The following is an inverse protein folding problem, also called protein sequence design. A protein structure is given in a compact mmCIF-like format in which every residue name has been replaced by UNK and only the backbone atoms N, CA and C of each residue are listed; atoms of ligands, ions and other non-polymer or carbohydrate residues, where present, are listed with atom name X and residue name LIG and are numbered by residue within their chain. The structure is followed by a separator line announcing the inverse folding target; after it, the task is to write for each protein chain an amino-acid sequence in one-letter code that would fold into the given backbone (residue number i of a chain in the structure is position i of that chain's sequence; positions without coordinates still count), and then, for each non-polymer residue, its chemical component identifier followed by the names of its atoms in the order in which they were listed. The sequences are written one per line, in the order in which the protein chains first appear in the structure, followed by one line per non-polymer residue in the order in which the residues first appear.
data_IF_512662971102
#
_entry.id   IF_512662971102
#
_cell.length_a   1.000
_cell.length_b   1.000
_cell.length_c   1.000
_cell.angle_alpha   90.00
_cell.angle_beta   90.00
_cell.angle_gamma   90.00
#
_symmetry.space_group_name_H-M   'P 1'
#
loop_
_entity.id
_entity.type
_entity.pdbx_description
1 polymer ?
#
# COMPACT_ATOMS: atom_id res chain seq x y z
N UNK A 1 64.17 -5.63 -60.05
CA UNK A 1 62.66 -6.40 -60.03
C UNK A 1 63.34 -7.48 -58.45
N UNK A 2 62.57 -7.56 -57.19
CA UNK A 2 62.32 -8.26 -56.39
C UNK A 2 61.79 -9.68 -57.04
N UNK A 3 62.04 -11.31 -57.29
CA UNK A 3 61.29 -11.67 -57.93
C UNK A 3 60.22 -12.28 -56.67
N UNK A 4 59.02 -12.65 -57.51
CA UNK A 4 57.63 -12.83 -56.73
C UNK A 4 57.94 -14.03 -55.76
N UNK A 5 58.80 -14.81 -55.64
CA UNK A 5 58.89 -15.63 -54.61
C UNK A 5 59.76 -15.04 -53.56
N UNK A 6 60.66 -13.57 -53.47
CA UNK A 6 61.08 -13.31 -52.23
C UNK A 6 60.29 -12.51 -51.60
N UNK A 7 58.65 -11.77 -52.27
CA UNK A 7 58.03 -11.32 -51.70
C UNK A 7 56.93 -12.76 -51.33
N UNK A 8 56.66 -13.81 -51.95
CA UNK A 8 55.89 -14.68 -51.05
C UNK A 8 55.60 -14.27 -49.74
N UNK A 9 57.04 -14.91 -48.88
CA UNK A 9 57.04 -14.92 -47.46
C UNK A 9 56.52 -13.27 -46.93
N UNK A 10 56.21 -12.28 -47.39
CA UNK A 10 55.79 -11.35 -46.86
C UNK A 10 53.99 -11.27 -46.84
N UNK A 11 53.73 -11.87 -47.80
CA UNK A 11 52.37 -12.11 -47.90
C UNK A 11 51.52 -13.10 -47.23
N UNK A 12 52.65 -13.63 -46.86
CA UNK A 12 51.93 -15.36 -46.25
C UNK A 12 52.37 -14.61 -44.67
N UNK A 13 53.46 -14.26 -44.53
CA UNK A 13 53.56 -13.46 -43.20
C UNK A 13 52.86 -12.58 -42.64
N UNK A 14 52.04 -11.47 -43.64
CA UNK A 14 51.32 -10.52 -43.23
C UNK A 14 49.44 -11.27 -42.13
N UNK A 15 49.03 -10.03 -41.95
CA UNK A 15 48.17 -10.26 -40.90
C UNK A 15 46.74 -11.19 -41.89
N UNK A 16 46.66 -10.74 -42.89
CA UNK A 16 46.03 -10.65 -44.06
C UNK A 16 46.23 -12.50 -44.39
N UNK A 17 47.14 -12.44 -44.63
CA UNK A 17 47.75 -13.85 -45.46
C UNK A 17 47.48 -15.41 -44.58
N UNK A 18 47.82 -14.92 -43.06
CA UNK A 18 47.40 -16.09 -41.99
C UNK A 18 46.27 -15.78 -41.43
N UNK A 19 45.46 -14.94 -42.02
CA UNK A 19 43.72 -14.98 -41.64
C UNK A 19 43.39 -15.70 -42.76
N UNK A 20 43.83 -15.97 -43.72
CA UNK A 20 43.30 -16.79 -44.99
C UNK A 20 43.58 -18.45 -45.24
N UNK A 21 45.03 -18.18 -44.01
CA UNK A 21 45.45 -19.47 -44.10
C UNK A 21 46.54 -20.08 -44.65
N UNK A 22 47.51 -18.99 -45.70
CA UNK A 22 48.23 -18.77 -46.55
C UNK A 22 49.38 -19.68 -45.48
N UNK A 23 50.62 -20.16 -46.39
CA UNK A 23 51.46 -20.85 -45.63
C UNK A 23 52.77 -20.62 -46.64
N UNK A 24 53.73 -20.90 -46.38
CA UNK A 24 55.29 -20.97 -47.35
C UNK A 24 54.93 -22.15 -47.96
N UNK A 25 54.26 -23.17 -48.41
CA UNK A 25 53.75 -23.73 -49.57
C UNK A 25 52.62 -23.77 -50.19
N UNK A 26 52.24 -23.05 -49.93
CA UNK A 26 50.89 -22.03 -50.66
C UNK A 26 51.46 -21.94 -52.46
N UNK A 27 51.37 -22.40 -53.07
CA UNK A 27 51.06 -22.08 -54.94
C UNK A 27 50.48 -21.19 -54.91
N UNK A 28 50.74 -20.00 -55.68
CA UNK A 28 50.12 -18.93 -56.92
C UNK A 28 48.28 -19.53 -56.89
N UNK A 29 48.31 -20.74 -57.08
CA UNK A 29 47.18 -20.96 -57.42
C UNK A 29 45.93 -21.08 -56.24
N UNK A 30 46.30 -21.08 -55.14
CA UNK A 30 46.04 -21.41 -53.52
C UNK A 30 46.00 -20.17 -53.04
N UNK A 31 46.39 -19.30 -53.57
CA UNK A 31 46.70 -17.58 -53.22
C UNK A 31 45.13 -17.31 -53.89
N UNK A 32 45.66 -17.50 -55.17
CA UNK A 32 44.39 -16.82 -55.58
C UNK A 32 42.99 -17.68 -55.69
N UNK A 33 42.53 -18.53 -55.15
CA UNK A 33 41.78 -19.78 -54.75
C UNK A 33 41.07 -19.21 -53.68
N UNK A 34 42.09 -18.61 -52.77
CA UNK A 34 41.97 -18.04 -51.13
C UNK A 34 41.28 -16.73 -51.26
N UNK A 35 41.84 -15.90 -52.00
CA UNK A 35 41.37 -14.57 -52.43
C UNK A 35 40.03 -14.64 -53.25
N UNK A 36 40.00 -15.31 -53.82
CA UNK A 36 38.12 -15.25 -54.53
C UNK A 36 37.42 -16.34 -53.49
N UNK A 37 37.50 -16.87 -52.74
CA UNK A 37 36.58 -17.43 -51.98
C UNK A 37 36.57 -16.49 -50.53
N UNK A 38 37.27 -15.50 -50.28
CA UNK A 38 36.40 -14.51 -49.34
C UNK A 38 35.21 -13.75 -49.90
N UNK A 39 34.24 -13.40 -49.02
CA UNK A 39 32.75 -13.20 -49.55
C UNK A 39 33.13 -11.67 -49.35
N UNK A 40 32.43 -10.94 -49.97
CA UNK A 40 32.80 -9.38 -50.02
C UNK A 40 30.97 -8.73 -49.18
N UNK A 41 31.02 -8.68 -47.97
CA UNK A 41 30.02 -8.56 -47.22
C UNK A 41 29.34 -6.92 -47.45
N UNK A 42 30.28 -6.07 -47.87
CA UNK A 42 29.74 -4.59 -48.46
C UNK A 42 29.51 -4.16 -47.18
N UNK A 43 28.79 -3.15 -47.05
CA UNK A 43 28.72 -2.31 -45.91
C UNK A 43 27.92 -2.91 -44.55
N UNK A 44 27.25 -4.27 -44.87
CA UNK A 44 26.00 -4.80 -43.80
C UNK A 44 26.84 -5.54 -43.31
N UNK A 45 26.80 -5.28 -41.80
CA UNK A 45 27.01 -5.87 -40.79
C UNK A 45 25.78 -6.38 -40.08
N UNK A 46 24.84 -7.39 -40.86
CA UNK A 46 23.37 -7.55 -39.82
C UNK A 46 24.11 -8.56 -39.17
N UNK A 47 23.64 -8.89 -37.47
CA UNK A 47 23.49 -10.05 -37.05
C UNK A 47 22.32 -10.72 -36.97
N UNK A 48 22.06 -11.35 -36.43
CA UNK A 48 20.20 -12.21 -36.34
C UNK A 48 20.40 -12.53 -34.57
N UNK A 49 21.10 -11.79 -33.92
CA UNK A 49 20.81 -12.15 -32.32
C UNK A 49 22.03 -10.99 -31.72
N UNK A 50 21.74 -10.84 -30.65
CA UNK A 50 22.26 -10.44 -29.57
C UNK A 50 22.35 -11.03 -28.44
N UNK A 51 23.68 -11.19 -27.71
CA UNK A 51 24.55 -12.41 -26.53
C UNK A 51 24.52 -11.54 -25.64
N UNK A 52 24.29 -11.75 -24.51
CA UNK A 52 24.85 -11.15 -23.41
C UNK A 52 25.26 -12.10 -22.24
N UNK A 53 26.51 -11.48 -21.32
CA UNK A 53 26.76 -12.57 -20.52
C UNK A 53 27.27 -11.70 -19.15
N UNK A 54 27.91 -12.09 -18.30
CA UNK A 54 28.37 -11.78 -16.93
C UNK A 54 28.70 -10.39 -16.70
N UNK A 55 29.42 -9.94 -18.23
CA UNK A 55 30.39 -8.84 -18.13
C UNK A 55 30.58 -8.09 -19.95
N UNK A 56 29.93 -8.94 -21.02
CA UNK A 56 29.73 -8.90 -22.28
C UNK A 56 28.33 -8.32 -22.67
N UNK A 57 28.28 -7.37 -23.84
CA UNK A 57 26.94 -7.67 -24.76
C UNK A 57 27.89 -7.83 -26.24
N UNK A 58 27.43 -9.31 -27.07
CA UNK A 58 27.51 -9.88 -28.25
C UNK A 58 27.11 -9.48 -29.52
N UNK A 59 27.31 -9.23 -30.28
CA UNK A 59 26.56 -9.53 -31.53
C UNK A 59 26.92 -11.00 -31.58
N UNK A 60 25.99 -12.38 -32.11
CA UNK A 60 26.54 -13.15 -32.28
C UNK A 60 26.54 -13.64 -33.98
N UNK A 61 27.00 -14.51 -34.52
CA UNK A 61 27.01 -15.04 -35.85
C UNK A 61 26.61 -14.33 -37.01
N UNK A 62 27.76 -13.03 -36.77
CA UNK A 62 28.31 -12.37 -37.64
C UNK A 62 28.98 -12.76 -39.10
N UNK A 63 28.10 -13.34 -39.97
CA UNK A 63 28.93 -13.97 -41.03
C UNK A 63 30.34 -13.39 -41.53
N UNK A 64 31.32 -14.51 -42.15
CA UNK A 64 32.53 -14.22 -42.18
C UNK A 64 32.88 -13.53 -43.58
N UNK A 65 33.91 -13.15 -43.74
CA UNK A 65 34.31 -12.25 -44.90
C UNK A 65 34.84 -11.32 -44.33
N UNK A 66 34.68 -10.18 -45.79
CA UNK A 66 35.72 -8.78 -45.48
C UNK A 66 34.20 -7.59 -45.93
N UNK A 67 34.20 -6.80 -44.86
CA UNK A 67 33.54 -6.13 -44.35
C UNK A 67 34.18 -4.40 -44.86
N UNK A 68 33.17 -3.68 -45.91
CA UNK A 68 33.59 -2.41 -46.66
C UNK A 68 33.22 -1.28 -46.49
N UNK A 69 33.80 0.24 -46.52
CA UNK A 69 32.52 1.07 -46.88
C UNK A 69 32.43 1.06 -48.58
N UNK A 70 31.16 1.83 -48.59
CA UNK A 70 30.90 1.93 -50.06
C UNK A 70 31.14 3.04 -51.01
N UNK A 71 31.78 3.99 -49.84
CA UNK A 71 32.08 5.44 -49.70
C UNK A 71 31.01 6.58 -49.01
N UNK A 72 29.88 5.58 -48.58
CA UNK A 72 28.91 6.35 -47.43
C UNK A 72 29.85 6.60 -46.59
N UNK A 73 29.33 7.75 -45.26
CA UNK A 73 30.51 7.63 -44.20
C UNK A 73 30.06 7.04 -43.35
N UNK A 74 29.27 6.56 -43.21
CA UNK A 74 28.41 5.10 -41.99
C UNK A 74 28.82 3.97 -42.49
N UNK A 75 29.68 3.38 -43.20
CA UNK A 75 29.98 2.21 -43.51
C UNK A 75 31.46 1.79 -43.45
N UNK A 76 32.03 0.55 -43.32
CA UNK A 76 31.38 -0.61 -42.51
C UNK A 76 30.61 -0.31 -40.89
N UNK A 77 29.24 -0.60 -40.60
CA UNK A 77 28.32 -0.18 -39.74
C UNK A 77 27.59 -1.74 -39.11
N UNK A 78 27.71 -1.85 -37.64
CA UNK A 78 27.02 -3.13 -37.47
C UNK A 78 25.56 -2.54 -36.64
N UNK A 79 24.58 -2.81 -37.46
CA UNK A 79 22.99 -2.36 -37.21
C UNK A 79 22.22 -3.85 -36.25
N UNK A 80 20.89 -2.99 -35.51
CA UNK A 80 19.86 -4.09 -35.17
C UNK A 80 18.75 -3.23 -34.87
N UNK A 81 17.85 -3.89 -35.44
CA UNK A 81 16.12 -3.54 -35.50
C UNK A 81 16.00 -2.74 -33.88
N UNK A 82 15.49 -1.58 -34.04
CA UNK A 82 15.26 -1.16 -32.22
C UNK A 82 14.21 -1.81 -31.69
N UNK A 83 13.30 -2.48 -32.73
CA UNK A 83 12.25 -3.75 -32.16
C UNK A 83 12.97 -5.30 -31.11
N UNK A 84 14.07 -5.44 -31.40
CA UNK A 84 15.40 -6.41 -30.91
C UNK A 84 15.38 -5.63 -29.36
N UNK A 85 15.58 -4.67 -29.21
CA UNK A 85 15.55 -4.21 -27.39
C UNK A 85 13.73 -4.13 -27.01
N UNK A 86 13.66 -4.06 -25.22
CA UNK A 86 12.59 -4.14 -24.41
C UNK A 86 12.14 -2.76 -24.81
N UNK A 87 10.69 -2.96 -24.40
CA UNK A 87 9.74 -1.87 -24.72
C UNK A 87 9.53 -0.13 -23.68
N UNK A 88 10.73 -0.44 -22.69
CA UNK A 88 10.10 0.39 -21.87
C UNK A 88 10.50 1.45 -22.29
N UNK A 89 9.60 2.55 -22.13
CA UNK A 89 9.28 3.73 -22.09
C UNK A 89 9.88 4.96 -21.46
N UNK A 90 10.60 5.59 -21.21
CA UNK A 90 10.76 6.25 -20.07
C UNK A 90 9.95 6.42 -18.92
N UNK A 91 8.46 6.77 -19.25
CA UNK A 91 7.86 6.69 -17.91
C UNK A 91 7.58 5.48 -16.89
N UNK A 92 8.45 4.06 -17.45
CA UNK A 92 8.50 3.12 -16.33
C UNK A 92 10.02 2.98 -15.74
N UNK A 93 10.86 3.77 -16.36
CA UNK A 93 12.05 3.67 -15.51
C UNK A 93 12.17 4.83 -14.96
N UNK A 94 12.87 4.49 -13.51
CA UNK A 94 13.19 5.96 -12.68
C UNK A 94 14.09 6.76 -12.85
N UNK A 95 13.57 8.22 -12.66
CA UNK A 95 13.87 9.49 -13.34
C UNK A 95 15.48 9.53 -12.30
N UNK A 96 16.11 10.31 -13.43
CA UNK A 96 17.49 9.86 -13.03
C UNK A 96 18.57 8.55 -13.47
N UNK A 97 17.80 7.34 -13.82
CA UNK A 97 18.66 6.13 -13.76
C UNK A 97 18.52 6.01 -15.40
N UNK A 98 19.27 5.84 -16.15
CA UNK A 98 19.17 5.59 -17.66
C UNK A 98 18.64 4.29 -18.15
N UNK A 99 18.46 3.97 -19.15
CA UNK A 99 17.99 2.37 -20.26
C UNK A 99 18.23 2.77 -21.53
N UNK A 100 17.92 1.21 -22.11
CA UNK A 100 17.67 0.95 -23.54
C UNK A 100 17.19 0.37 -24.16
N UNK A 101 16.48 0.73 -25.04
CA UNK A 101 14.67 -0.01 -25.51
C UNK A 101 15.00 0.30 -26.95
N UNK A 102 13.89 0.07 -27.53
CA UNK A 102 13.35 0.30 -29.14
C UNK A 102 13.25 1.86 -28.76
N UNK A 103 12.88 2.51 -28.06
CA UNK A 103 12.93 4.03 -27.90
C UNK A 103 14.01 4.78 -27.68
N UNK A 104 15.07 3.84 -27.74
CA UNK A 104 16.74 4.30 -27.66
C UNK A 104 17.76 4.42 -27.01
N UNK A 105 18.67 4.59 -27.14
CA UNK A 105 19.76 3.92 -26.62
C UNK A 105 20.33 5.55 -25.41
N UNK A 106 20.66 4.25 -23.93
CA UNK A 106 20.71 5.45 -22.64
C UNK A 106 19.98 6.97 -22.82
N UNK A 107 18.71 6.32 -23.03
CA UNK A 107 17.26 7.25 -22.45
C UNK A 107 17.46 7.60 -20.84
N UNK A 108 17.18 8.88 -20.33
CA UNK A 108 16.74 8.81 -18.81
C UNK A 108 14.97 8.42 -18.84
N UNK A 109 15.02 7.91 -17.64
CA UNK A 109 13.96 7.48 -16.89
C UNK A 109 13.32 8.82 -16.51
N UNK A 110 11.96 8.88 -16.80
CA UNK A 110 11.16 10.17 -16.70
C UNK A 110 9.79 9.81 -14.84
N UNK A 111 10.28 8.31 -14.35
CA UNK A 111 9.14 7.88 -13.44
C UNK A 111 9.83 8.31 -12.40
N UNK A 112 8.86 9.23 -11.93
CA UNK A 112 9.01 10.40 -10.19
C UNK A 112 8.96 8.86 -9.13
N UNK A 113 10.83 9.26 -8.33
CA UNK A 113 10.57 8.76 -6.91
C UNK A 113 10.49 9.14 -6.02
N UNK A 114 9.80 9.00 -5.18
CA UNK A 114 8.65 8.66 -3.83
C UNK A 114 9.51 8.44 -2.71
N UNK A 115 10.80 7.39 -3.11
CA UNK A 115 11.21 6.88 -1.36
C UNK A 115 11.36 7.80 -0.21
N UNK A 116 11.29 9.17 -0.99
CA UNK A 116 11.83 9.99 0.38
C UNK A 116 10.36 10.52 0.22
N UNK A 117 9.65 10.72 0.13
CA UNK A 117 8.46 12.14 0.08
C UNK A 117 7.41 10.84 0.66
N UNK A 118 6.96 12.32 1.86
CA UNK A 118 5.79 12.06 2.18
C UNK A 118 4.61 12.50 1.40
N UNK A 119 3.66 11.56 0.86
CA UNK A 119 2.56 11.98 0.67
C UNK A 119 1.56 12.05 1.19
N UNK A 120 1.25 13.28 1.12
CA UNK A 120 -0.11 13.85 1.56
C UNK A 120 -1.50 13.57 0.69
N UNK A 121 -2.39 12.75 1.54
CA UNK A 121 -3.66 12.20 0.86
C UNK A 121 -4.60 13.31 0.33
N UNK A 122 -5.10 13.32 -0.35
CA UNK A 122 -5.96 14.35 -1.19
C UNK A 122 -7.49 13.83 -1.17
N UNK A 123 -8.65 14.05 -0.73
CA UNK A 123 -10.26 13.80 -1.18
C UNK A 123 -11.03 14.11 -2.52
N UNK A 124 -9.73 15.37 -3.49
CA UNK A 124 -9.93 16.00 -4.30
C UNK A 124 -9.65 14.93 -5.68
N UNK A 125 -10.72 14.23 -6.35
CA UNK A 125 -10.01 12.66 -7.40
C UNK A 125 -10.09 13.10 -8.57
N UNK A 126 -9.80 14.34 -8.92
CA UNK A 126 -9.25 14.74 -10.13
C UNK A 126 -7.40 15.45 -10.43
N UNK A 127 -7.08 15.33 -9.01
CA UNK A 127 -5.89 15.49 -9.00
C UNK A 127 -4.78 14.59 -8.42
N UNK A 128 -4.43 13.45 -10.13
CA UNK A 128 -3.80 12.18 -9.49
C UNK A 128 -2.39 12.12 -9.46
N UNK A 129 -1.79 13.50 -9.27
CA UNK A 129 -0.34 13.84 -8.79
C UNK A 129 -0.01 13.52 -6.99
N UNK A 130 -1.29 13.54 -6.53
CA UNK A 130 -1.21 13.26 -5.06
C UNK A 130 -2.32 11.66 -4.70
N UNK A 131 -1.50 11.49 -3.39
CA UNK A 131 -2.37 9.87 -3.52
C UNK A 131 -4.26 10.56 -2.36
N UNK A 132 -4.85 9.97 -3.16
CA UNK A 132 -6.46 9.81 -2.77
C UNK A 132 -6.42 8.93 -1.74
N UNK A 133 -7.59 9.35 -0.83
CA UNK A 133 -8.44 8.45 0.39
C UNK A 133 -9.61 8.87 -0.29
N UNK A 134 -10.57 7.37 -0.08
CA UNK A 134 -11.85 7.43 -0.18
C UNK A 134 -12.49 6.80 1.24
N UNK A 135 -13.55 6.85 1.85
CA UNK A 135 -14.05 6.40 2.49
C UNK A 135 -15.49 5.57 2.01
N UNK A 136 -15.62 4.52 1.72
CA UNK A 136 -16.68 3.86 1.34
C UNK A 136 -16.74 2.21 1.87
N UNK A 137 -17.98 1.94 2.31
CA UNK A 137 -18.02 0.20 2.03
C UNK A 137 -17.98 -0.17 3.66
N UNK A 138 -17.53 0.57 4.40
CA UNK A 138 -16.77 0.33 5.86
C UNK A 138 -15.36 0.88 5.53
N UNK A 139 -14.89 0.87 5.50
CA UNK A 139 -13.33 1.28 4.83
C UNK A 139 -12.71 2.64 4.25
N UNK A 140 -11.80 2.97 4.97
CA UNK A 140 -10.59 4.02 4.07
C UNK A 140 -9.92 3.28 3.26
N UNK A 141 -10.31 3.48 2.07
CA UNK A 141 -9.21 2.70 0.70
C UNK A 141 -8.38 4.36 0.93
N UNK A 142 -6.72 3.59 0.61
CA UNK A 142 -5.87 4.59 0.15
C UNK A 142 -5.10 4.21 -1.06
N UNK A 143 -5.09 5.34 -2.06
CA UNK A 143 -4.66 5.09 -3.06
C UNK A 143 -2.98 5.53 -3.21
N UNK A 144 -2.23 5.55 -3.45
CA UNK A 144 -0.68 6.41 -3.70
C UNK A 144 -0.58 7.26 -4.89
N UNK A 145 -0.17 8.42 -5.07
CA UNK A 145 0.03 9.13 -6.13
C UNK A 145 1.37 8.25 -7.03
N UNK A 146 0.89 7.99 -8.32
CA UNK A 146 1.03 7.22 -9.35
C UNK A 146 2.84 7.31 -9.48
N UNK A 147 3.32 5.64 -8.76
CA UNK A 147 5.08 5.66 -9.25
C UNK A 147 4.64 3.86 -9.61
N UNK A 148 4.49 3.61 -10.49
CA UNK A 148 4.77 2.16 -11.22
C UNK A 148 3.18 1.72 -11.75
N UNK A 149 1.84 2.50 -11.60
CA UNK A 149 0.26 1.68 -11.82
C UNK A 149 -0.54 2.42 -12.48
N UNK A 150 0.07 3.66 -13.63
CA UNK A 150 -1.07 4.31 -14.06
C UNK A 150 -1.77 4.90 -13.12
N UNK A 151 -3.01 5.45 -13.89
CA UNK A 151 -3.97 6.35 -13.55
C UNK A 151 -4.43 5.55 -11.99
N UNK A 152 -5.39 6.34 -11.62
CA UNK A 152 -5.87 5.42 -10.02
C UNK A 152 -6.85 4.54 -10.62
N UNK A 153 -6.63 3.73 -10.00
CA UNK A 153 -7.20 2.18 -9.85
C UNK A 153 -8.56 2.00 -8.76
N UNK A 154 -9.58 2.37 -8.56
CA UNK A 154 -10.54 2.28 -7.78
C UNK A 154 -10.94 1.13 -7.25
N UNK A 155 -10.88 0.20 -7.95
CA UNK A 155 -10.94 -1.06 -7.48
C UNK A 155 -9.97 -1.86 -6.79
N UNK A 156 -8.79 -1.26 -6.85
CA UNK A 156 -7.14 -1.68 -6.16
C UNK A 156 -6.90 -0.60 -5.24
N UNK A 157 -7.80 -0.81 -4.27
CA UNK A 157 -7.19 0.07 -2.80
C UNK A 157 -6.09 -1.07 -2.54
N UNK A 158 -4.36 0.25 -1.92
CA UNK A 158 -3.66 -0.87 -1.45
C UNK A 158 -3.43 -0.60 -0.12
N UNK A 159 -4.19 0.25 0.46
CA UNK A 159 -4.48 -0.17 1.87
C UNK A 159 -5.78 0.51 2.45
N UNK A 160 -6.40 -1.09 2.92
CA UNK A 160 -7.30 -0.67 3.35
C UNK A 160 -7.77 -1.24 5.08
N UNK A 161 -8.33 0.34 5.48
CA UNK A 161 -8.30 0.41 7.31
C UNK A 161 -9.82 0.57 7.37
N UNK A 162 -10.31 0.04 8.65
CA UNK A 162 -11.53 -0.03 8.40
C UNK A 162 -11.79 1.51 8.80
N UNK A 163 -12.81 1.75 8.15
CA UNK A 163 -13.32 3.02 8.19
C UNK A 163 -14.20 3.89 10.07
N UNK A 164 -14.62 2.49 10.66
CA UNK A 164 -14.80 2.34 12.28
C UNK A 164 -14.24 1.57 12.81
N UNK A 165 -13.59 2.65 14.21
CA UNK A 165 -13.65 1.44 15.17
C UNK A 165 -14.82 0.46 15.52
N UNK A 166 -14.63 -0.38 15.29
CA UNK A 166 -15.71 -1.10 15.67
C UNK A 166 -16.18 -1.37 17.16
N UNK A 167 -17.81 -0.78 16.61
CA UNK A 167 -18.54 -0.39 17.86
C UNK A 167 -18.31 -1.94 18.51
N UNK A 168 -17.35 -2.32 19.15
CA UNK A 168 -17.25 -3.53 20.00
C UNK A 168 -16.57 -2.68 21.51
N UNK A 169 -17.71 -1.98 22.56
CA UNK A 169 -17.31 -1.47 23.79
C UNK A 169 -16.03 -3.37 24.07
N UNK A 170 -15.33 -2.85 24.64
CA UNK A 170 -14.09 -3.80 24.75
C UNK A 170 -13.32 -4.68 24.03
N UNK A 171 -12.47 -3.57 23.22
CA UNK A 171 -11.02 -3.45 22.88
C UNK A 171 -9.83 -2.75 23.59
N UNK A 172 -9.12 -2.67 24.60
CA UNK A 172 -7.82 -2.62 25.11
C UNK A 172 -7.88 -0.91 25.78
N UNK A 173 -8.78 0.03 25.97
CA UNK A 173 -8.84 1.24 26.32
C UNK A 173 -9.68 1.17 27.50
N UNK A 174 -8.85 1.09 28.73
CA UNK A 174 -9.16 1.27 29.84
C UNK A 174 -9.88 2.97 29.86
N UNK A 175 -10.94 2.94 29.59
CA UNK A 175 -11.92 4.88 30.08
C UNK A 175 -12.26 4.09 31.47
N UNK A 176 -11.77 4.69 32.27
CA UNK A 176 -12.02 4.35 33.89
C UNK A 176 -13.79 4.55 34.08
N UNK A 177 -14.69 3.43 33.92
CA UNK A 177 -15.21 2.39 34.52
C UNK A 177 -16.37 3.29 35.55
N UNK A 178 -16.95 4.36 35.29
CA UNK A 178 -18.23 4.88 35.54
C UNK A 178 -19.04 4.42 34.52
N UNK A 179 -20.48 3.78 35.08
CA UNK A 179 -21.42 3.26 34.76
C UNK A 179 -23.02 3.94 35.13
N UNK A 180 -23.60 4.38 34.34
CA UNK A 180 -24.91 4.93 34.17
C UNK A 180 -26.61 4.50 33.59
N UNK A 181 -27.28 4.89 34.59
CA UNK A 181 -28.85 3.79 34.11
C UNK A 181 -29.69 4.89 34.63
N UNK A 182 -30.40 5.45 33.38
CA UNK A 182 -32.16 5.78 34.07
C UNK A 182 -33.06 5.01 33.59
N UNK A 183 -34.28 5.00 34.47
CA UNK A 183 -35.65 4.24 34.05
C UNK A 183 -36.79 4.77 35.09
N UNK A 184 -37.71 4.23 34.46
CA UNK A 184 -39.43 4.15 35.33
C UNK A 184 -39.04 3.32 36.33
N UNK A 185 -40.13 3.59 37.22
CA UNK A 185 -40.31 2.61 38.32
C UNK A 185 -41.71 2.77 38.81
N UNK A 186 -42.52 1.75 38.27
CA UNK A 186 -44.11 1.54 38.81
C UNK A 186 -43.77 1.31 40.53
N UNK A 187 -44.57 2.55 41.03
CA UNK A 187 -44.51 2.16 42.88
C UNK A 187 -45.61 1.65 43.62
N UNK A 188 -46.52 0.86 42.72
CA UNK A 188 -47.80 0.37 43.37
C UNK A 188 -46.40 -1.27 44.65
N UNK A 189 -45.88 -2.08 44.08
CA UNK A 189 -45.29 -3.03 45.82
C UNK A 189 -43.99 -3.00 45.53
N UNK A 190 -42.95 -1.87 45.17
CA UNK A 190 -41.80 -2.64 45.53
C UNK A 190 -41.03 -3.81 44.59
N UNK A 191 -39.85 -3.85 44.54
CA UNK A 191 -39.34 -4.62 42.99
C UNK A 191 -37.53 -4.64 42.59
N UNK A 192 -37.01 -5.85 42.07
CA UNK A 192 -35.85 -5.23 41.77
C UNK A 192 -35.49 -5.00 40.53
N UNK A 193 -34.46 -4.11 40.20
CA UNK A 193 -34.37 -3.15 38.88
C UNK A 193 -32.45 -3.63 38.13
N UNK A 194 -33.08 -4.47 36.92
CA UNK A 194 -31.52 -4.61 36.47
C UNK A 194 -30.91 -3.41 35.79
N UNK A 195 -29.87 -3.20 36.34
CA UNK A 195 -28.92 -1.92 35.50
C UNK A 195 -27.85 -2.49 34.73
N UNK A 196 -27.54 -3.93 34.97
CA UNK A 196 -26.17 -4.72 34.59
C UNK A 196 -24.60 -3.96 35.64
N UNK A 197 -25.04 -3.28 36.30
CA UNK A 197 -24.11 -3.05 37.39
C UNK A 197 -24.41 -2.85 38.96
N UNK A 198 -23.54 -3.22 39.89
CA UNK A 198 -24.09 -2.68 41.63
C UNK A 198 -23.48 -1.39 41.25
N UNK A 199 -24.46 -0.55 41.85
CA UNK A 199 -24.58 0.94 41.63
C UNK A 199 -24.08 1.38 43.37
N UNK A 200 -23.04 2.92 42.74
CA UNK A 200 -22.67 2.98 44.26
C UNK A 200 -23.42 4.41 44.68
N UNK A 201 -24.50 4.87 43.80
CA UNK A 201 -24.81 5.98 43.98
C UNK A 201 -26.60 5.59 43.24
N UNK A 202 -27.79 5.76 43.98
CA UNK A 202 -29.22 6.26 42.94
C UNK A 202 -30.06 6.96 43.83
N UNK A 203 -29.96 7.72 42.59
CA UNK A 203 -30.99 9.38 42.55
C UNK A 203 -32.53 8.99 42.67
N UNK A 204 -33.56 9.12 43.13
CA UNK A 204 -34.99 8.86 42.96
C UNK A 204 -36.16 10.07 43.23
N UNK A 205 -36.86 10.56 42.19
CA UNK A 205 -37.74 11.52 41.84
C UNK A 205 -39.00 10.53 41.65
N UNK A 206 -40.60 11.16 42.35
CA UNK A 206 -41.67 11.24 41.78
C UNK A 206 -41.84 12.44 40.55
N UNK A 207 -43.08 11.48 39.78
CA UNK A 207 -43.63 12.27 38.95
C UNK A 207 -43.85 14.04 39.54
N UNK A 208 -43.61 15.14 38.75
CA UNK A 208 -44.29 16.35 39.49
C UNK A 208 -43.33 16.74 40.73
N UNK A 209 -42.88 15.98 41.24
CA UNK A 209 -41.81 17.00 42.50
C UNK A 209 -40.78 17.61 41.42
N UNK A 210 -40.08 18.21 42.90
CA UNK A 210 -38.86 19.34 42.40
C UNK A 210 -37.47 18.67 42.59
N UNK A 211 -37.59 17.78 43.99
CA UNK A 211 -36.27 17.24 44.35
C UNK A 211 -36.11 15.91 44.49
N UNK A 212 -35.23 15.22 43.64
CA UNK A 212 -34.75 13.82 44.55
C UNK A 212 -35.60 13.63 45.80
N UNK A 213 -36.46 12.56 46.16
CA UNK A 213 -37.22 12.11 47.35
C UNK A 213 -36.28 11.11 48.13
N UNK A 214 -35.16 10.08 47.59
CA UNK A 214 -34.54 9.49 47.82
C UNK A 214 -32.73 9.40 47.31
N UNK A 215 -32.13 9.29 48.11
CA UNK A 215 -30.60 9.11 47.63
C UNK A 215 -30.15 8.02 48.47
N UNK A 216 -29.34 7.17 47.72
CA UNK A 216 -28.61 6.01 47.95
C UNK A 216 -27.17 6.23 47.99
N UNK A 217 -26.26 6.23 48.57
CA UNK A 217 -24.24 6.29 48.64
C UNK A 217 -24.08 4.92 49.14
N UNK A 218 -23.01 4.09 48.36
CA UNK A 218 -22.22 3.35 49.37
C UNK A 218 -21.40 3.84 50.25
N UNK A 219 -20.80 5.04 50.15
CA UNK A 219 -19.49 5.31 50.50
C UNK A 219 -19.81 6.54 51.26
N UNK A 220 -20.86 6.34 51.98
CA UNK A 220 -21.24 7.59 53.12
C UNK A 220 -22.30 7.98 53.61
N UNK A 221 -23.59 8.58 53.10
CA UNK A 221 -24.75 8.97 53.39
C UNK A 221 -25.68 8.34 52.51
N UNK A 222 -26.44 7.31 53.41
CA UNK A 222 -27.53 6.74 53.35
C UNK A 222 -28.64 7.96 53.44
N UNK A 223 -29.53 8.62 52.68
CA UNK A 223 -30.75 9.64 53.30
C UNK A 223 -31.20 8.69 52.59
N UNK A 224 -31.75 7.61 53.58
CA UNK A 224 -32.56 6.99 53.56
C UNK A 224 -33.95 7.35 54.02
N UNK A 225 -34.37 8.50 53.16
CA UNK A 225 -35.21 9.26 54.16
C UNK A 225 -35.90 9.65 52.83
N UNK A 226 -37.06 8.87 52.52
CA UNK A 226 -38.40 9.55 51.85
C UNK A 226 -39.46 10.26 52.60
N UNK A 227 -39.10 11.72 52.37
CA UNK A 227 -40.53 12.42 52.93
C UNK A 227 -41.66 12.23 52.27
N UNK A 228 -42.56 11.89 52.82
CA UNK A 228 -43.74 11.38 52.43
C UNK A 228 -44.67 12.54 52.93
N UNK A 229 -46.04 12.99 52.64
CA UNK A 229 -46.78 14.38 52.49
C UNK A 229 -47.60 14.09 53.89
N UNK A 230 -47.25 13.24 54.92
CA UNK A 230 -47.47 13.54 56.24
C UNK A 230 -47.05 12.65 57.32
N UNK A 231 -45.76 12.77 57.34
CA UNK A 231 -44.31 12.73 57.87
C UNK A 231 -43.99 11.23 57.84
N UNK A 232 -44.32 10.43 57.00
CA UNK A 232 -44.19 9.06 57.32
C UNK A 232 -42.79 8.89 57.15
N UNK A 233 -41.93 8.31 57.84
CA UNK A 233 -40.52 8.17 57.71
C UNK A 233 -40.26 6.71 57.31
N UNK A 234 -39.91 6.30 56.11
CA UNK A 234 -39.07 5.14 56.01
C UNK A 234 -38.00 4.88 55.60
N UNK A 235 -37.12 4.41 56.21
CA UNK A 235 -35.60 3.88 56.17
C UNK A 235 -35.18 2.39 55.56
N UNK A 236 -34.20 2.35 55.33
CA UNK A 236 -33.37 0.97 54.82
C UNK A 236 -34.42 0.56 53.52
N UNK A 237 -34.58 1.41 52.15
CA UNK A 237 -35.52 0.80 51.17
C UNK A 237 -34.68 0.75 50.26
N UNK A 238 -33.29 1.40 50.12
CA UNK A 238 -32.41 0.41 48.91
C UNK A 238 -31.71 -0.23 49.47
N UNK A 239 -31.37 -1.69 48.67
CA UNK A 239 -30.69 -2.56 48.54
C UNK A 239 -29.67 -2.71 47.14
N UNK A 240 -28.62 -2.88 46.82
CA UNK A 240 -27.91 -2.95 45.72
C UNK A 240 -27.31 -4.60 45.75
N UNK A 241 -27.52 -5.06 44.37
CA UNK A 241 -26.56 -6.33 43.97
C UNK A 241 -25.55 -6.43 42.90
N UNK A 242 -24.61 -7.17 42.31
CA UNK A 242 -23.92 -7.16 41.34
C UNK A 242 -24.39 -6.70 39.88
N UNK A 243 -26.40 -7.01 40.03
CA UNK A 243 -26.76 -6.44 38.33
C UNK A 243 -27.71 -5.60 38.23
N UNK A 244 -27.77 -4.61 39.79
CA UNK A 244 -28.63 -3.48 39.90
C UNK A 244 -29.46 -3.20 41.40
N UNK A 245 -30.67 -3.03 41.91
CA UNK A 245 -30.75 -2.20 42.86
C UNK A 245 -32.19 -2.87 43.09
N UNK A 246 -32.96 -2.77 44.20
CA UNK A 246 -34.44 -3.12 44.74
C UNK A 246 -34.81 -1.92 45.29
N UNK A 247 -35.60 -1.76 45.68
CA UNK A 247 -36.61 -1.29 46.65
C UNK A 247 -37.79 -1.15 47.06
N UNK A 248 -37.55 -1.23 48.63
CA UNK A 248 -39.15 -1.83 49.47
C UNK A 248 -40.13 -1.49 49.06
N UNK A 249 -41.13 -1.43 49.81
CA UNK A 249 -42.36 -1.16 49.59
C UNK A 249 -42.56 0.42 49.60
N UNK A 250 -42.89 0.88 48.74
CA UNK A 250 -43.25 2.88 49.22
C UNK A 250 -44.35 2.78 49.13
N UNK A 251 -44.98 3.21 50.34
CA UNK A 251 -46.15 3.64 51.16
C UNK A 251 -46.81 4.42 49.33
N UNK A 252 -47.67 4.00 48.88
CA UNK A 252 -47.84 4.44 47.41
C UNK A 252 -49.31 5.52 47.75
N UNK A 253 -49.09 6.68 48.11
CA UNK A 253 -50.17 7.80 47.75
C UNK A 253 -50.42 7.55 46.71
N UNK A 254 -51.53 6.78 46.57
CA UNK A 254 -52.59 6.89 45.23
C UNK A 254 -51.99 6.04 43.87
N UNK A 255 -52.84 5.31 43.04
CA UNK A 255 -52.38 4.26 42.95
C UNK A 255 -51.43 4.59 40.89
N UNK A 256 -51.41 5.38 40.56
CA UNK A 256 -51.18 6.08 39.57
C UNK A 256 -50.02 7.14 39.09
N UNK A 257 -48.77 7.02 39.91
CA UNK A 257 -47.57 7.79 39.74
C UNK A 257 -46.60 6.66 39.39
N UNK A 258 -45.83 7.74 38.65
CA UNK A 258 -44.10 6.79 38.19
C UNK A 258 -42.89 7.66 39.19
N UNK A 259 -41.73 6.75 39.36
CA UNK A 259 -41.23 7.22 40.24
C UNK A 259 -40.13 7.39 38.96
N UNK A 260 -39.21 8.72 39.09
CA UNK A 260 -38.12 8.73 37.97
C UNK A 260 -36.59 7.93 38.92
N UNK A 261 -35.73 7.39 38.17
CA UNK A 261 -34.50 7.16 39.38
C UNK A 261 -33.39 7.11 38.06
N UNK A 262 -32.45 7.37 38.99
CA UNK A 262 -30.84 7.26 38.31
C UNK A 262 -29.95 6.09 39.02
N UNK A 263 -29.35 5.61 38.56
CA UNK A 263 -28.47 4.93 39.30
C UNK A 263 -26.95 4.72 38.31
N UNK A 264 -25.74 4.99 39.49
CA UNK A 264 -24.27 5.63 38.92
C UNK A 264 -23.63 3.97 39.40
N UNK A 265 -22.56 3.55 38.80
CA UNK A 265 -21.23 3.09 39.27
C UNK A 265 -19.80 4.02 39.73
N UNK A 266 -19.73 4.24 40.46
CA UNK A 266 -18.77 5.18 40.21
C UNK A 266 -17.10 3.89 40.69
N UNK A 267 -16.27 3.85 40.04
CA UNK A 267 -15.09 3.09 40.04
C UNK A 267 -13.87 3.96 40.19
#
# INVERSE_FOLDING_TARGET
MTSFENTKSEIVGSALGKAIGLSTSSTWNDVVTKIKSVADRGTDQTTNSIGWGSGYFALNSIPEGYYRSSGYSWAPEIRTNRSNFGTASAGNVLSGVTFTSQNGIRISGTMKNYTNSIQTATTDATDSSKSCYWARNGYIDVIPAVGYWGSWNWDRSYIRVPDRYNDGYNAGVNAKTSKSWTGHINTTSGGSFTTGFQPNVILLKRDGDNFPIGVYCSYGISVNHIEGPSNSHLSNIFSTNSNGFSLGTLNAYTKDKYCYCAAFKIV
#
